data_IF_621927488762
#
_entry.id   IF_621927488762
#
_cell.length_a   1.000
_cell.length_b   1.000
_cell.length_c   1.000
_cell.angle_alpha   90.00
_cell.angle_beta   90.00
_cell.angle_gamma   90.00
#
_symmetry.space_group_name_H-M   'P 1'
#
loop_
_entity.id
_entity.type
_entity.pdbx_description
1 polymer ?
#
# COMPACT_ATOMS: atom_id res chain seq x y z
N UNK A 1 28.19 9.19 -12.21
CA UNK A 1 27.00 8.96 -11.90
C UNK A 1 26.72 7.56 -11.38
N UNK A 2 26.36 6.92 -9.96
CA UNK A 2 25.94 5.54 -9.96
C UNK A 2 24.24 5.67 -10.31
N UNK A 3 23.89 4.98 -11.47
CA UNK A 3 22.47 4.93 -11.67
C UNK A 3 21.65 4.34 -10.04
N UNK A 4 21.31 4.89 -9.44
CA UNK A 4 20.56 4.59 -7.92
C UNK A 4 19.57 3.08 -8.81
N UNK A 5 19.52 2.03 -8.61
CA UNK A 5 18.46 0.80 -9.13
C UNK A 5 17.02 1.50 -8.51
N UNK A 6 16.15 1.76 -10.03
CA UNK A 6 14.35 2.35 -9.46
C UNK A 6 13.74 1.15 -8.08
N UNK A 7 14.53 -0.02 -7.87
CA UNK A 7 13.50 -0.46 -7.05
C UNK A 7 14.28 -0.05 -5.51
N UNK A 8 14.88 1.09 -5.42
CA UNK A 8 14.67 1.83 -3.85
C UNK A 8 13.03 2.38 -3.97
N UNK A 9 12.68 3.16 -4.91
CA UNK A 9 11.58 4.05 -4.77
C UNK A 9 9.86 2.98 -4.52
N UNK A 10 10.11 1.96 -4.69
CA UNK A 10 9.53 0.93 -4.37
C UNK A 10 8.89 0.71 -2.88
N UNK A 11 9.75 1.20 -2.00
CA UNK A 11 10.10 0.51 -0.27
C UNK A 11 9.48 1.90 0.05
N UNK A 12 9.42 3.23 -0.44
CA UNK A 12 9.12 4.37 -0.06
C UNK A 12 7.62 4.58 -0.13
N UNK A 13 7.14 3.52 -0.75
CA UNK A 13 5.66 4.14 -0.94
C UNK A 13 4.70 3.73 0.22
N UNK A 14 3.58 4.47 0.71
CA UNK A 14 2.52 4.24 1.28
C UNK A 14 1.76 3.43 1.02
N UNK A 15 2.07 2.95 -0.13
CA UNK A 15 0.76 1.76 -0.78
C UNK A 15 1.54 0.61 -0.34
N UNK A 16 2.76 0.30 -0.63
CA UNK A 16 3.36 -1.00 -0.48
C UNK A 16 3.05 -1.14 0.94
N UNK A 17 3.82 0.17 2.35
CA UNK A 17 3.10 -0.50 3.69
C UNK A 17 2.04 -1.00 3.86
N UNK A 18 0.70 0.20 3.15
CA UNK A 18 -0.56 -0.20 3.75
C UNK A 18 -0.70 -1.40 3.47
N UNK A 19 -0.37 -2.32 2.23
CA UNK A 19 -0.48 -3.74 1.82
C UNK A 19 0.06 -4.58 2.65
N UNK A 20 1.69 -4.07 3.02
CA UNK A 20 2.20 -5.50 3.61
C UNK A 20 1.63 -5.61 5.46
N UNK A 21 1.08 -4.06 5.98
CA UNK A 21 0.57 -4.37 6.89
C UNK A 21 -1.11 -4.86 7.34
N UNK A 22 -1.49 -4.46 5.99
CA UNK A 22 -2.88 -5.13 5.73
C UNK A 22 -2.57 -6.96 5.60
N UNK A 23 -1.66 -7.08 5.77
CA UNK A 23 -1.49 -8.98 5.08
C UNK A 23 -0.85 -8.99 6.29
N UNK A 24 -0.50 -8.73 7.01
CA UNK A 24 0.18 -8.56 8.37
C UNK A 24 -0.99 -8.85 9.63
N UNK A 25 -1.57 -7.80 8.97
CA UNK A 25 -2.78 -7.52 10.40
C UNK A 25 -4.03 -8.80 10.36
N UNK A 26 -4.67 -8.93 8.83
CA UNK A 26 -5.49 -9.67 8.52
C UNK A 26 -5.05 -11.48 9.12
N UNK A 27 -3.89 -11.73 8.80
CA UNK A 27 -3.20 -13.05 8.91
C UNK A 27 -2.83 -12.83 10.37
N UNK A 28 -2.83 -12.14 11.62
CA UNK A 28 -2.77 -12.08 12.81
C UNK A 28 -3.40 -12.79 13.52
N UNK A 29 -2.89 -13.65 14.65
CA UNK A 29 -4.00 -14.46 15.61
C UNK A 29 -4.81 -13.40 16.46
N UNK A 30 -4.43 -12.42 16.97
CA UNK A 30 -4.88 -11.03 17.88
C UNK A 30 -4.58 -9.80 17.54
N UNK A 31 -5.35 -8.87 17.76
CA UNK A 31 -5.30 -7.59 17.27
C UNK A 31 -3.61 -7.43 18.13
N UNK A 32 -3.43 -7.37 19.10
CA UNK A 32 -2.16 -7.09 19.80
C UNK A 32 -0.79 -7.35 19.05
N UNK A 33 -1.12 -9.26 18.17
CA UNK A 33 -0.24 -9.73 17.96
C UNK A 33 0.17 -8.78 16.06
N UNK A 34 -1.41 -8.68 15.72
CA UNK A 34 -1.34 -7.37 14.06
C UNK A 34 -0.43 -6.11 14.65
N UNK A 35 -0.59 -5.32 15.41
CA UNK A 35 0.23 -4.59 15.88
C UNK A 35 1.67 -4.99 16.42
N UNK A 36 2.00 -5.49 17.04
CA UNK A 36 3.11 -5.82 17.25
C UNK A 36 4.18 -6.31 16.13
N UNK A 37 3.55 -7.03 15.52
CA UNK A 37 4.11 -7.78 13.98
C UNK A 37 4.19 -6.73 13.25
N UNK A 38 3.35 -5.09 12.83
CA UNK A 38 3.44 -4.34 12.17
C UNK A 38 4.21 -3.32 12.60
N UNK A 39 4.54 -3.18 13.87
CA UNK A 39 5.93 -2.15 14.05
C UNK A 39 7.09 -2.96 13.73
N UNK A 40 7.20 -4.25 14.30
CA UNK A 40 8.88 -4.97 14.53
C UNK A 40 8.57 -5.06 12.31
N UNK A 41 8.10 -5.29 11.79
CA UNK A 41 7.94 -5.71 10.40
C UNK A 41 8.77 -3.66 9.31
N UNK A 42 7.95 -3.16 10.05
CA UNK A 42 7.90 -1.80 9.18
C UNK A 42 9.26 -1.05 9.37
N UNK A 43 9.34 -1.24 11.02
CA UNK A 43 10.44 -0.67 11.91
C UNK A 43 11.98 -1.32 11.49
N UNK A 44 11.62 -3.04 11.32
CA UNK A 44 12.86 -3.33 10.52
C UNK A 44 12.93 -3.18 9.15
N UNK A 45 12.15 -2.53 8.45
CA UNK A 45 12.55 -2.19 7.08
C UNK A 45 12.74 -0.79 7.03
N UNK A 46 12.79 0.15 7.49
CA UNK A 46 12.94 1.79 7.78
C UNK A 46 14.47 1.59 8.50
N UNK A 47 15.08 0.78 9.52
CA UNK A 47 16.02 0.20 10.18
C UNK A 47 17.10 -0.56 9.01
N UNK A 48 16.59 -1.15 8.32
CA UNK A 48 17.54 -1.80 7.03
C UNK A 48 17.82 -0.71 5.74
N UNK A 49 16.62 -0.37 5.29
CA UNK A 49 17.17 0.60 4.36
C UNK A 49 17.73 1.75 4.52
N UNK A 50 17.89 2.37 5.69
CA UNK A 50 18.68 3.51 6.06
C UNK A 50 20.14 3.61 6.45
N UNK A 51 19.98 2.11 6.94
CA UNK A 51 21.38 1.53 6.61
C UNK A 51 22.27 1.27 5.61
N UNK A 52 21.71 0.72 5.01
CA UNK A 52 22.10 0.48 3.20
C UNK A 52 22.13 2.04 2.95
N UNK A 53 21.05 2.87 2.89
CA UNK A 53 21.95 3.88 2.67
C UNK A 53 22.84 5.11 3.06
N UNK A 54 23.03 5.09 4.23
CA UNK A 54 24.30 5.07 5.24
C UNK A 54 25.41 4.96 4.73
N UNK A 55 25.71 3.28 4.57
CA UNK A 55 26.61 2.47 4.24
C UNK A 55 27.15 2.62 2.75
N UNK A 56 26.13 3.27 1.95
CA UNK A 56 26.53 3.55 0.47
C UNK A 56 26.73 4.92 0.12
N UNK A 57 25.78 6.32 1.30
CA UNK A 57 25.99 7.44 0.71
C UNK A 57 26.83 8.31 1.52
N UNK A 58 27.49 7.44 2.35
CA UNK A 58 27.92 8.02 4.08
C UNK A 58 27.24 9.09 4.60
N UNK A 59 26.00 9.37 4.64
CA UNK A 59 25.61 10.20 5.30
C UNK A 59 23.73 9.16 5.65
N UNK A 60 22.94 10.36 6.82
CA UNK A 60 21.97 9.72 6.85
C UNK A 60 20.76 11.07 7.26
N UNK A 61 20.23 10.93 5.80
CA UNK A 61 18.94 12.20 6.21
C UNK A 61 18.07 12.04 7.32
N UNK A 62 18.39 12.67 8.50
CA UNK A 62 17.64 12.21 9.62
C UNK A 62 16.53 12.35 9.54
N UNK A 63 16.01 13.50 9.01
CA UNK A 63 14.59 14.12 8.87
C UNK A 63 13.81 13.30 8.14
N UNK A 64 14.17 12.41 7.09
CA UNK A 64 13.11 11.36 6.36
C UNK A 64 12.98 10.22 7.17
N UNK A 65 14.32 10.09 8.11
CA UNK A 65 14.30 8.32 8.70
C UNK A 65 13.35 8.78 9.85
N UNK A 66 13.32 9.87 10.88
CA UNK A 66 12.37 10.42 11.54
C UNK A 66 10.37 10.45 11.30
N UNK A 67 10.24 11.02 10.22
CA UNK A 67 9.18 10.74 9.33
C UNK A 67 8.73 9.13 9.06
N UNK A 68 9.67 8.55 8.41
CA UNK A 68 9.37 6.80 8.10
C UNK A 68 9.31 6.47 9.93
N UNK A 69 9.62 6.30 10.41
CA UNK A 69 9.79 5.69 11.96
C UNK A 69 8.65 6.12 12.26
N UNK A 70 8.35 7.46 12.32
CA UNK A 70 7.16 7.77 12.89
C UNK A 70 5.49 7.15 12.22
N UNK A 71 5.70 7.18 10.91
CA UNK A 71 5.05 5.95 9.96
C UNK A 71 4.77 4.90 10.66
N UNK A 72 5.92 4.13 10.73
CA UNK A 72 6.12 2.57 11.17
C UNK A 72 5.53 2.58 12.35
N UNK A 73 5.82 3.19 13.41
CA UNK A 73 5.18 3.19 14.49
C UNK A 73 3.51 3.67 14.57
N UNK A 74 3.03 4.46 14.10
CA UNK A 74 1.74 4.76 13.77
C UNK A 74 1.12 4.08 12.76
N UNK A 75 1.46 2.89 12.02
CA UNK A 75 1.36 2.48 11.57
C UNK A 75 0.16 0.94 12.20
N UNK A 76 0.69 0.94 13.33
CA UNK A 76 0.17 -0.42 14.59
C UNK A 76 -0.99 0.21 14.53
N UNK A 77 -1.63 1.65 14.80
CA UNK A 77 -2.83 2.16 15.13
C UNK A 77 -3.45 1.49 13.99
N UNK A 78 -3.23 1.46 12.97
CA UNK A 78 -3.65 0.91 11.17
C UNK A 78 -4.12 -0.64 11.73
N UNK A 79 -3.11 -1.18 12.11
CA UNK A 79 -2.66 -2.52 12.45
C UNK A 79 -4.63 -2.77 13.15
N UNK A 80 -4.56 -2.62 14.25
CA UNK A 80 -5.23 -2.79 15.09
C UNK A 80 -6.98 -2.82 14.38
N UNK A 81 -6.74 -1.44 13.99
CA UNK A 81 -8.29 -1.69 12.77
C UNK A 81 -8.35 -2.47 11.93
N UNK A 82 -7.54 -2.87 11.14
CA UNK A 82 -7.56 -3.08 9.81
C UNK A 82 -7.53 -5.02 10.40
N UNK A 83 -7.11 -5.54 11.34
CA UNK A 83 -6.77 -6.54 11.79
C UNK A 83 -8.41 -7.22 12.27
N UNK A 84 -9.53 -6.24 12.04
CA UNK A 84 -11.35 -6.55 11.71
C UNK A 84 -11.99 -7.32 10.52
N UNK A 85 -10.94 -6.78 9.53
CA UNK A 85 -11.04 -6.59 8.22
C UNK A 85 -11.26 -8.20 7.74
N UNK A 86 -10.56 -8.75 8.32
CA UNK A 86 -9.89 -10.65 8.81
C UNK A 86 -11.26 -11.09 9.25
N UNK A 87 -12.09 -10.24 10.14
CA UNK A 87 -13.54 -11.19 10.93
C UNK A 87 -14.03 -11.53 10.03
N UNK A 88 -15.13 -12.13 10.80
CA UNK A 88 -16.96 -12.18 9.64
C UNK A 88 -17.49 -11.40 10.22
N UNK A 89 -18.44 -10.98 9.35
CA UNK A 89 -19.71 -9.86 9.40
C UNK A 89 -19.67 -8.58 8.39
N UNK A 90 -20.32 -7.80 8.60
CA UNK A 90 -20.61 -6.65 7.12
C UNK A 90 -19.42 -5.48 7.70
N UNK A 91 -19.30 -5.45 8.83
CA UNK A 91 -18.05 -4.72 9.25
C UNK A 91 -16.99 -4.59 8.50
N UNK A 92 -16.39 -6.15 8.88
CA UNK A 92 -15.61 -6.66 8.34
C UNK A 92 -15.30 -6.37 6.79
N UNK A 93 -16.11 -6.89 5.97
CA UNK A 93 -16.29 -6.63 4.88
C UNK A 93 -16.56 -5.11 4.22
N UNK A 94 -16.75 -4.17 4.71
CA UNK A 94 -16.91 -2.66 4.24
C UNK A 94 -15.23 -2.20 5.21
N UNK A 95 -14.64 -2.71 6.00
CA UNK A 95 -13.51 -2.10 6.61
C UNK A 95 -12.54 -2.93 5.37
N UNK A 96 -12.42 -4.06 5.00
CA UNK A 96 -11.18 -4.92 4.26
C UNK A 96 -12.00 -3.94 2.55
N UNK A 97 -12.79 -3.53 2.36
CA UNK A 97 -12.73 -2.63 0.73
C UNK A 97 -12.16 -1.36 0.91
N UNK A 98 -11.81 -0.62 2.34
CA UNK A 98 -11.03 0.69 2.19
C UNK A 98 -9.84 0.13 1.66
N UNK A 99 -8.83 -0.61 1.81
CA UNK A 99 -7.68 -0.44 1.86
C UNK A 99 -7.22 -1.23 0.14
N UNK A 100 -8.44 -2.33 0.26
CA UNK A 100 -8.50 -2.72 -1.69
C UNK A 100 -8.65 -1.42 -2.55
N UNK A 101 -9.93 -0.57 -2.15
CA UNK A 101 -10.35 0.84 -3.23
C UNK A 101 -9.24 1.29 -3.02
N UNK A 102 -8.09 1.73 -1.91
CA UNK A 102 -7.20 2.72 -2.32
C UNK A 102 -6.47 2.34 -3.21
N UNK A 103 -5.97 0.94 -2.93
CA UNK A 103 -4.69 0.38 -3.93
C UNK A 103 -5.22 0.21 -5.60
N UNK A 104 -6.61 0.26 -5.99
CA UNK A 104 -6.80 0.03 -7.02
C UNK A 104 -7.24 1.44 -7.56
N UNK A 105 -7.62 2.49 -6.63
CA UNK A 105 -7.87 3.84 -7.48
C UNK A 105 -6.16 4.50 -8.03
N UNK A 106 -4.97 4.27 -6.83
CA UNK A 106 -3.69 4.50 -7.13
C UNK A 106 -3.24 3.67 -8.29
N UNK A 107 -3.68 2.51 -8.84
CA UNK A 107 -3.20 1.62 -10.04
C UNK A 107 -4.18 1.70 -10.95
N UNK A 108 -5.51 2.47 -10.85
CA UNK A 108 -6.14 2.66 -12.03
C UNK A 108 -5.88 3.49 -13.17
N UNK A 109 -5.21 4.59 -12.78
CA UNK A 109 -4.30 5.34 -14.14
C UNK A 109 -3.47 4.19 -14.73
N UNK A 110 -2.98 2.83 -14.40
CA UNK A 110 -2.11 2.13 -15.37
C UNK A 110 -3.06 1.69 -16.43
N UNK A 111 -4.44 1.24 -15.92
CA UNK A 111 -4.91 1.16 -17.47
C UNK A 111 -5.21 1.67 -18.61
N UNK A 112 -5.80 3.01 -18.14
CA UNK A 112 -5.71 3.68 -19.89
C UNK A 112 -4.47 3.55 -20.11
N UNK A 113 -3.50 3.74 -19.56
CA UNK A 113 -2.15 3.77 -20.27
C UNK A 113 -1.52 2.60 -21.03
N UNK A 114 -1.58 1.45 -20.47
CA UNK A 114 -1.75 0.52 -21.01
C UNK A 114 -2.71 -0.42 -22.24
N UNK A 115 -3.85 -0.32 -21.92
CA UNK A 115 -4.90 -0.16 -23.26
C UNK A 115 -5.05 1.07 -24.46
N UNK A 116 -4.88 2.12 -24.12
CA UNK A 116 -4.51 2.87 -25.34
C UNK A 116 -3.72 3.82 -25.47
N UNK A 117 -2.87 3.65 -24.79
CA UNK A 117 -1.48 4.22 -25.03
C UNK A 117 -0.45 3.95 -25.80
N UNK A 118 0.00 2.63 -26.36
CA UNK A 118 0.98 1.73 -26.23
C UNK A 118 2.10 2.45 -26.22
N UNK A 119 2.40 3.56 -27.24
CA UNK A 119 3.93 4.26 -27.29
C UNK A 119 4.12 5.06 -26.15
N UNK A 120 3.28 5.55 -25.33
CA UNK A 120 3.53 6.64 -24.37
C UNK A 120 4.14 5.78 -23.03
N UNK A 121 3.00 4.18 -22.97
CA UNK A 121 3.15 3.61 -21.50
C UNK A 121 4.48 2.56 -21.73
N UNK A 122 5.53 2.95 -22.90
CA UNK A 122 6.56 2.19 -23.45
C UNK A 122 7.74 3.14 -23.44
N UNK A 123 7.28 4.47 -23.22
CA UNK A 123 8.08 5.83 -22.69
C UNK A 123 8.01 5.85 -21.41
N UNK A 124 6.89 5.97 -20.49
CA UNK A 124 7.14 6.39 -19.10
C UNK A 124 7.66 5.12 -18.73
N UNK A 125 7.45 4.04 -18.53
CA UNK A 125 8.12 2.69 -17.98
C UNK A 125 9.32 2.97 -18.07
N UNK A 126 10.22 3.73 -19.26
CA UNK A 126 11.61 3.82 -19.74
C UNK A 126 12.27 4.62 -19.10
N UNK A 127 11.43 6.13 -18.50
CA UNK A 127 12.01 7.28 -17.88
C UNK A 127 11.31 7.51 -16.48
N UNK A 128 10.62 6.73 -15.92
CA UNK A 128 10.33 7.40 -14.85
C UNK A 128 9.45 6.40 -13.70
N UNK A 129 9.68 5.10 -13.83
CA UNK A 129 9.16 4.08 -12.15
C UNK A 129 7.12 4.78 -11.86
N UNK A 130 6.99 5.37 -12.53
CA UNK A 130 5.65 5.76 -12.37
C UNK A 130 4.78 4.41 -12.34
N UNK A 131 5.00 3.64 -14.00
CA UNK A 131 3.93 2.86 -14.30
C UNK A 131 4.45 1.60 -13.40
N UNK A 132 5.31 1.74 -13.06
CA UNK A 132 5.87 0.61 -12.36
C UNK A 132 4.99 0.37 -11.06
N UNK A 133 5.07 1.31 -10.38
CA UNK A 133 3.88 1.15 -9.31
C UNK A 133 3.02 1.34 -9.44
N UNK A 134 1.96 1.78 -10.10
CA UNK A 134 0.65 1.80 -10.75
C UNK A 134 0.36 0.66 -10.78
N UNK A 135 1.34 -0.42 -11.72
CA UNK A 135 0.83 -1.52 -12.10
C UNK A 135 1.09 -2.53 -10.99
N UNK A 136 1.64 -2.34 -9.97
CA UNK A 136 2.35 -3.26 -8.53
C UNK A 136 0.83 -2.86 -7.45
N UNK A 137 0.11 -1.18 -7.91
CA UNK A 137 -0.68 -0.99 -6.99
C UNK A 137 -1.71 -1.90 -7.63
N UNK A 138 -2.39 -2.17 -8.85
CA UNK A 138 -3.21 -2.55 -9.39
C UNK A 138 -2.92 -4.08 -8.78
N UNK A 139 -2.09 -5.08 -9.05
CA UNK A 139 -1.81 -6.10 -8.34
C UNK A 139 -1.75 -7.03 -7.50
N UNK A 140 -1.20 -5.51 -6.28
CA UNK A 140 -1.07 -5.88 -5.11
C UNK A 140 -3.37 -5.37 -4.65
N UNK A 141 -4.01 -4.43 -5.18
CA UNK A 141 -5.00 -4.78 -4.86
C UNK A 141 -6.20 -5.95 -5.25
N UNK A 142 -6.09 -5.97 -6.40
CA UNK A 142 -6.16 -7.99 -6.91
C UNK A 142 -5.72 -8.68 -5.96
N UNK A 143 -4.92 -8.97 -5.52
CA UNK A 143 -4.02 -9.68 -3.99
C UNK A 143 -5.53 -9.47 -2.96
N UNK A 144 -5.37 -8.76 -2.63
CA UNK A 144 -6.11 -8.61 -1.35
C UNK A 144 -7.42 -8.47 -1.42
N UNK A 145 -8.18 -7.89 -2.86
CA UNK A 145 -9.05 -8.44 -2.97
C UNK A 145 -9.61 -9.90 -3.03
N UNK A 146 -8.82 -10.92 -3.79
CA UNK A 146 -8.84 -12.11 -3.70
C UNK A 146 -8.97 -12.67 -2.29
N UNK A 147 -8.31 -12.67 -1.59
CA UNK A 147 -7.88 -12.70 -0.12
C UNK A 147 -8.59 -12.42 0.51
N UNK A 148 -9.50 -11.02 0.72
CA UNK A 148 -10.77 -10.74 1.17
C UNK A 148 -12.35 -11.66 1.12
N UNK A 149 -12.04 -11.50 -0.38
CA UNK A 149 -13.36 -12.55 -1.03
C UNK A 149 -13.23 -14.16 -0.52
N UNK A 150 -12.29 -14.28 -0.20
CA UNK A 150 -12.39 -15.66 0.19
C UNK A 150 -12.33 -16.12 1.83
N UNK A 151 -12.07 -14.79 2.37
CA UNK A 151 -12.37 -14.80 3.90
C UNK A 151 -13.86 -14.09 4.32
N UNK A 152 -14.24 -13.08 3.69
CA UNK A 152 -15.67 -12.95 4.05
C UNK A 152 -16.82 -13.58 3.66
N UNK A 153 -17.94 -13.52 4.47
CA UNK A 153 -19.14 -14.65 4.28
C UNK A 153 -20.05 -13.08 2.92
N UNK A 154 -19.78 -12.05 3.39
CA UNK A 154 -20.17 -10.72 2.99
C UNK A 154 -19.96 -10.34 1.28
N UNK A 155 -19.71 -10.83 0.50
CA UNK A 155 -19.11 -11.28 -0.75
C UNK A 155 -19.52 -9.28 -1.67
N UNK A 156 -20.81 -9.70 -1.56
CA UNK A 156 -21.65 -8.75 -2.17
C UNK A 156 -21.43 -7.24 -1.70
N UNK A 157 -21.85 -7.33 -0.59
CA UNK A 157 -20.91 -6.01 0.62
C UNK A 157 -19.58 -5.34 0.41
N UNK A 158 -18.80 -6.38 0.05
CA UNK A 158 -17.39 -6.28 -0.30
C UNK A 158 -17.24 -5.49 -1.62
N UNK A 159 -17.96 -6.13 -2.44
CA UNK A 159 -17.41 -5.87 -4.01
C UNK A 159 -18.56 -4.23 -3.88
N UNK A 160 -19.39 -4.48 -3.32
CA UNK A 160 -20.10 -2.88 -3.69
C UNK A 160 -19.52 -1.66 -2.83
N UNK A 161 -18.91 -1.65 -1.62
CA UNK A 161 -17.99 -1.19 -0.48
C UNK A 161 -17.22 -0.77 -1.72
N UNK A 162 -16.43 -1.57 -1.92
CA UNK A 162 -15.41 -1.49 -2.76
C UNK A 162 -15.29 -0.61 -3.60
N UNK A 163 -16.33 -0.83 -4.64
CA UNK A 163 -16.62 0.18 -5.74
C UNK A 163 -17.06 1.61 -5.48
N UNK A 164 -17.86 1.84 -4.38
CA UNK A 164 -18.19 3.05 -3.77
C UNK A 164 -16.87 3.68 -2.81
N UNK A 165 -16.51 3.29 -2.34
CA UNK A 165 -14.92 3.85 -2.01
C UNK A 165 -14.41 4.44 -3.10
N UNK A 166 -13.90 3.40 -3.88
CA UNK A 166 -12.96 3.89 -5.00
C UNK A 166 -13.60 5.12 -5.68
N UNK A 167 -14.64 5.21 -5.87
CA UNK A 167 -15.52 6.59 -6.62
C UNK A 167 -15.60 7.67 -5.69
N UNK A 168 -15.64 7.54 -4.57
CA UNK A 168 -15.71 8.70 -3.25
C UNK A 168 -13.98 9.21 -3.76
N UNK A 169 -12.74 8.20 -3.93
CA UNK A 169 -11.68 8.60 -3.32
C UNK A 169 -11.23 8.99 -4.48
N UNK A 170 -11.94 8.80 -6.20
CA UNK A 170 -11.68 9.15 -7.57
C UNK A 170 -12.45 10.79 -7.76
N UNK A 171 -13.45 10.91 -7.06
CA UNK A 171 -14.34 12.36 -6.89
C UNK A 171 -13.76 13.35 -5.88
N UNK A 172 -13.18 12.94 -4.87
CA UNK A 172 -12.50 14.02 -3.72
C UNK A 172 -11.71 14.20 -3.64
N UNK A 173 -10.51 13.90 -4.38
CA UNK A 173 -9.18 13.87 -4.60
C UNK A 173 -8.62 13.74 -3.24
N UNK A 174 -9.20 13.27 -2.25
CA UNK A 174 -8.58 13.46 -1.03
C UNK A 174 -7.14 12.72 -0.72
N UNK A 175 -6.71 11.92 -2.02
CA UNK A 175 -5.43 11.45 -1.95
C UNK A 175 -4.73 11.79 -2.70
N UNK A 176 -5.17 12.82 -3.05
CA UNK A 176 -4.01 14.14 -4.17
C UNK A 176 -3.25 14.83 -3.17
N UNK A 177 -3.44 15.40 -1.90
CA UNK A 177 -2.56 16.19 -0.86
C UNK A 177 -1.19 15.41 -0.61
N UNK A 178 -1.73 13.27 -0.77
CA UNK A 178 -0.65 13.17 -0.24
C UNK A 178 0.84 13.44 -1.00
N UNK A 179 1.73 13.82 -0.39
CA UNK A 179 2.75 13.99 -1.34
C UNK A 179 3.71 13.14 -2.14
N UNK A 180 3.29 12.27 -2.03
CA UNK A 180 4.41 10.59 -2.60
C UNK A 180 3.76 9.60 -3.71
#
# INVERSE_FOLDING_TARGET
MRVVPPLIDFDTTLEFWLFLVTLVAVFSKSRLNASIHSIILLVSTVLAYYLMFYLNLGFLPYQLFGIWLTIAVLSSVYALIIWNAGQKGIGAAILSSIPTAFLFKRGYYFLPDLLFNSEAAQVRIHYFGIDIQSGFNLVTAVVLYSIFFKITEHRIILTVSTVIIFFIFKETGILSFLPF
#
